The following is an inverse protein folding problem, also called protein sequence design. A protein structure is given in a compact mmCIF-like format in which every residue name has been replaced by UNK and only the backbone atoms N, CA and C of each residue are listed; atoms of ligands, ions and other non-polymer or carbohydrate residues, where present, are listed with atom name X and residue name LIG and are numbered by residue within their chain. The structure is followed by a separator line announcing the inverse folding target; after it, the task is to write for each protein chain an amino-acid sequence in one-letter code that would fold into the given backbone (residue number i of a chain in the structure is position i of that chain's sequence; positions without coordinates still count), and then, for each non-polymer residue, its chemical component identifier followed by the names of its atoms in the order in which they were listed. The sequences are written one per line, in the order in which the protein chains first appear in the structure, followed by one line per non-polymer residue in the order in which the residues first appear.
data_IF_561582264123
#
_entry.id   IF_561582264123
#
_cell.length_a   1.000
_cell.length_b   1.000
_cell.length_c   1.000
_cell.angle_alpha   90.00
_cell.angle_beta   90.00
_cell.angle_gamma   90.00
#
_symmetry.space_group_name_H-M   'P 1'
#
loop_
_entity.id
_entity.type
_entity.pdbx_description
1 polymer ?
#
# COMPACT_ATOMS: atom_id res chain seq x y z
N UNK A 1 -2.65 -30.11 -31.49
CA UNK A 1 -1.63 -30.56 -31.36
C UNK A 1 -0.23 -29.51 -31.10
N UNK A 2 0.00 -29.20 -29.48
CA UNK A 2 0.53 -30.00 -28.63
C UNK A 2 0.80 -29.82 -27.38
N UNK A 3 0.14 -30.25 -26.32
CA UNK A 3 0.52 -30.39 -24.96
C UNK A 3 0.24 -29.06 -24.11
N UNK A 4 -0.75 -29.01 -23.64
CA UNK A 4 -0.66 -28.50 -22.18
C UNK A 4 -0.33 -29.62 -21.03
N UNK A 5 1.36 -30.18 -21.09
CA UNK A 5 1.57 -30.74 -20.04
C UNK A 5 1.01 -30.20 -18.62
N UNK A 6 -0.32 -30.52 -18.20
CA UNK A 6 -0.19 -30.67 -16.89
C UNK A 6 0.73 -31.55 -15.90
N UNK A 7 2.00 -30.82 -15.72
CA UNK A 7 2.69 -31.30 -14.59
C UNK A 7 3.10 -30.06 -13.88
N UNK A 8 1.94 -30.10 -13.11
CA UNK A 8 1.90 -29.23 -12.16
C UNK A 8 3.15 -30.21 -11.30
N UNK A 9 4.28 -30.33 -11.10
CA UNK A 9 4.90 -30.75 -10.00
C UNK A 9 4.17 -30.24 -9.02
N UNK A 10 3.77 -30.64 -7.93
CA UNK A 10 3.31 -30.69 -7.08
C UNK A 10 4.83 -30.13 -6.11
N UNK A 11 5.38 -28.91 -6.47
CA UNK A 11 6.29 -28.84 -5.14
C UNK A 11 6.30 -28.97 -3.61
N UNK A 12 6.82 -29.39 -3.11
CA UNK A 12 6.42 -29.84 -1.70
C UNK A 12 6.13 -28.88 -0.47
N UNK A 13 5.34 -27.49 -1.27
CA UNK A 13 5.00 -26.40 -0.46
C UNK A 13 3.60 -26.13 -0.49
N UNK A 14 2.96 -27.42 -0.12
CA UNK A 14 1.37 -27.25 -0.03
C UNK A 14 1.12 -26.40 1.26
N UNK A 15 0.08 -26.08 1.43
CA UNK A 15 -0.47 -25.12 2.50
C UNK A 15 -0.32 -26.21 3.50
N UNK A 16 -0.59 -27.36 3.60
CA UNK A 16 -1.20 -28.36 4.55
C UNK A 16 -0.10 -28.71 5.43
N UNK A 17 1.29 -28.86 4.92
CA UNK A 17 2.59 -29.27 5.33
C UNK A 17 3.02 -28.62 6.09
N UNK A 18 3.14 -29.28 7.25
CA UNK A 18 3.67 -28.23 8.72
C UNK A 18 4.62 -27.25 8.27
N UNK A 19 3.96 -26.04 9.28
CA UNK A 19 4.93 -24.52 8.81
C UNK A 19 4.86 -24.14 7.59
N UNK A 20 4.06 -24.73 6.33
CA UNK A 20 3.52 -24.18 5.39
C UNK A 20 2.54 -22.71 5.38
N UNK A 21 2.31 -22.60 6.43
CA UNK A 21 0.65 -21.48 6.71
C UNK A 21 1.72 -20.79 7.22
N UNK A 22 2.94 -20.05 7.72
CA UNK A 22 3.76 -18.67 7.61
C UNK A 22 3.41 -18.29 6.40
N UNK A 23 3.60 -18.28 5.28
CA UNK A 23 3.49 -17.63 3.71
C UNK A 23 1.72 -16.80 4.37
N UNK A 24 1.13 -17.73 4.85
CA UNK A 24 -0.03 -16.70 5.15
C UNK A 24 -0.08 -15.91 6.23
N UNK A 25 0.77 -16.29 7.14
CA UNK A 25 0.92 -15.02 8.00
C UNK A 25 1.63 -14.14 8.05
N UNK A 26 2.78 -14.51 6.92
CA UNK A 26 3.34 -13.43 6.51
C UNK A 26 2.60 -12.06 6.33
N UNK A 27 1.50 -12.49 4.89
CA UNK A 27 0.70 -11.24 4.86
C UNK A 27 0.43 -10.40 5.78
N UNK A 28 0.21 -10.57 6.88
CA UNK A 28 -0.08 -9.87 7.64
C UNK A 28 0.81 -8.52 7.60
N UNK A 29 2.09 -9.02 8.31
CA UNK A 29 3.52 -7.85 8.14
C UNK A 29 3.30 -7.20 6.57
N UNK A 30 3.21 -8.11 5.36
CA UNK A 30 3.33 -7.65 4.13
C UNK A 30 2.07 -6.45 3.74
N UNK A 31 1.23 -6.85 4.66
CA UNK A 31 -0.37 -5.87 4.82
C UNK A 31 0.16 -3.97 5.23
N UNK A 32 0.61 -4.53 6.28
CA UNK A 32 1.05 -3.15 6.99
C UNK A 32 2.05 -2.51 6.13
N UNK A 33 3.38 -2.78 6.09
CA UNK A 33 3.84 -2.78 5.01
C UNK A 33 3.62 -1.89 3.36
N UNK A 34 2.77 -2.54 3.06
CA UNK A 34 1.93 -2.28 2.28
C UNK A 34 1.15 -0.61 2.61
N UNK A 35 0.53 -0.23 3.37
CA UNK A 35 -0.10 0.88 3.29
C UNK A 35 1.20 1.89 3.61
N UNK A 36 2.20 1.61 4.22
CA UNK A 36 3.41 2.87 3.95
C UNK A 36 3.62 2.63 2.61
N UNK A 37 4.37 1.84 1.54
CA UNK A 37 4.47 2.28 0.35
C UNK A 37 3.16 3.25 -0.53
N UNK A 38 1.78 3.04 0.08
CA UNK A 38 0.72 3.94 -0.71
C UNK A 38 0.76 4.63 -0.49
N UNK A 39 1.10 4.94 1.04
CA UNK A 39 1.40 6.52 1.75
C UNK A 39 2.13 7.35 0.84
N UNK A 40 3.78 6.36 1.13
CA UNK A 40 4.42 7.11 -0.07
C UNK A 40 4.24 7.57 -1.70
N UNK A 41 3.58 6.51 -2.32
CA UNK A 41 3.11 6.87 -3.50
C UNK A 41 2.32 8.24 -3.47
N UNK A 42 1.25 8.22 -2.67
CA UNK A 42 0.22 9.69 -2.35
C UNK A 42 1.35 10.73 -2.32
N UNK A 43 2.14 10.83 -1.21
CA UNK A 43 3.25 11.61 -0.94
C UNK A 43 4.17 12.32 -2.25
N UNK A 44 5.02 11.33 -3.16
CA UNK A 44 5.13 11.79 -3.97
C UNK A 44 4.42 11.87 -5.14
N UNK A 45 3.53 11.75 -5.51
CA UNK A 45 2.10 12.68 -6.48
C UNK A 45 1.56 13.91 -5.95
N UNK A 46 1.99 13.75 -4.41
CA UNK A 46 1.32 15.70 -4.08
C UNK A 46 2.52 16.58 -4.15
N UNK A 47 3.72 15.51 -4.39
CA UNK A 47 5.07 16.85 -4.45
C UNK A 47 4.97 17.15 -6.02
N UNK A 48 4.86 15.97 -7.25
CA UNK A 48 4.43 16.78 -8.59
C UNK A 48 3.42 18.01 -8.68
N UNK A 49 1.82 17.56 -7.91
CA UNK A 49 1.17 18.73 -7.63
C UNK A 49 1.87 19.98 -7.53
N UNK A 50 2.42 20.31 -6.26
CA UNK A 50 2.93 21.56 -5.88
C UNK A 50 4.18 22.16 -6.37
N UNK A 51 5.12 21.03 -7.44
CA UNK A 51 6.38 21.77 -8.29
C UNK A 51 5.20 22.20 -9.39
N UNK A 52 4.33 21.57 -9.49
CA UNK A 52 3.55 22.19 -11.04
C UNK A 52 2.96 23.44 -11.08
N UNK A 53 2.44 23.85 -9.47
CA UNK A 53 1.36 25.02 -8.95
C UNK A 53 3.15 26.09 -8.79
N UNK A 54 3.84 25.58 -8.24
CA UNK A 54 5.36 26.40 -7.58
C UNK A 54 5.45 27.61 -9.49
N UNK A 55 5.76 26.15 -10.50
CA UNK A 55 5.97 26.59 -11.77
C UNK A 55 5.22 27.81 -12.36
N UNK A 56 3.70 27.26 -12.32
CA UNK A 56 2.66 28.62 -12.49
C UNK A 56 2.63 29.27 -11.86
N UNK A 57 3.03 29.87 -10.68
CA UNK A 57 2.74 30.89 -9.77
C UNK A 57 4.56 31.88 -10.27
N UNK A 58 5.47 31.23 -9.95
CA UNK A 58 6.86 31.63 -10.77
C UNK A 58 6.85 32.45 -12.57
N UNK A 59 6.01 31.31 -12.96
CA UNK A 59 5.60 31.86 -14.67
C UNK A 59 4.24 33.42 -14.39
N UNK A 60 3.50 33.13 -13.87
CA UNK A 60 2.59 34.31 -13.73
C UNK A 60 3.11 35.43 -13.38
N UNK A 61 3.92 35.64 -12.08
CA UNK A 61 4.47 36.49 -11.64
C UNK A 61 5.32 37.24 -12.85
N UNK A 62 6.32 36.45 -13.35
CA UNK A 62 7.57 37.03 -14.35
C UNK A 62 6.89 37.14 -15.54
N UNK A 63 5.70 37.10 -15.85
CA UNK A 63 5.33 38.18 -16.70
C UNK A 63 4.22 39.00 -16.89
N UNK A 64 3.97 38.86 -15.54
CA UNK A 64 3.22 40.08 -14.82
C UNK A 64 3.74 41.26 -14.57
N UNK A 65 4.90 40.97 -14.44
CA UNK A 65 6.18 42.02 -14.07
C UNK A 65 6.38 42.39 -15.93
N UNK A 66 6.96 42.17 -16.32
CA UNK A 66 6.99 42.06 -17.83
C UNK A 66 6.01 42.92 -18.76
N UNK A 67 4.92 43.00 -18.57
CA UNK A 67 3.50 43.16 -19.15
C UNK A 67 3.69 44.65 -18.86
N UNK A 68 2.91 44.74 -17.10
CA UNK A 68 3.21 46.20 -16.86
C UNK A 68 4.31 46.87 -16.89
N UNK A 69 5.62 46.46 -17.10
CA UNK A 69 6.53 47.28 -17.56
C UNK A 69 6.65 47.88 -19.02
N UNK A 70 6.11 46.72 -19.82
CA UNK A 70 5.30 46.84 -21.65
C UNK A 70 5.13 47.99 -21.65
N UNK A 71 5.61 48.36 -23.48
CA UNK A 71 4.81 48.90 -23.94
C UNK A 71 3.31 48.63 -24.47
N UNK A 72 2.92 47.77 -24.36
CA UNK A 72 1.80 47.35 -24.47
C UNK A 72 0.37 47.62 -23.82
N UNK A 73 -0.68 48.57 -23.95
CA UNK A 73 -1.87 48.67 -23.19
C UNK A 73 -3.19 48.57 -23.37
N UNK A 74 -3.89 48.75 -22.57
CA UNK A 74 -5.28 48.59 -23.15
C UNK A 74 -5.71 47.03 -23.42
N UNK A 75 -7.00 46.99 -24.13
CA UNK A 75 -7.53 45.62 -24.33
C UNK A 75 -6.74 44.47 -24.58
N UNK A 76 -6.01 44.74 -25.13
CA UNK A 76 -4.70 43.95 -25.48
C UNK A 76 -3.51 43.43 -24.36
N UNK A 77 -3.28 44.33 -23.35
CA UNK A 77 -2.72 44.22 -22.45
C UNK A 77 -3.64 43.47 -21.52
N UNK A 78 -4.48 43.67 -21.40
CA UNK A 78 -5.67 43.21 -20.25
C UNK A 78 -5.93 41.53 -20.99
N UNK A 79 -6.18 41.44 -22.07
CA UNK A 79 -6.19 39.83 -22.94
C UNK A 79 -4.98 39.29 -21.96
N UNK A 80 -3.37 39.51 -22.34
CA UNK A 80 -2.23 38.80 -21.97
C UNK A 80 -2.37 38.76 -20.50
N UNK A 81 -2.95 39.72 -19.02
CA UNK A 81 -3.01 39.42 -17.98
C UNK A 81 -4.10 38.22 -17.35
N UNK A 82 -4.85 38.46 -18.39
CA UNK A 82 -5.85 37.10 -18.64
C UNK A 82 -5.66 35.61 -18.41
N UNK A 83 -3.80 35.81 -19.67
CA UNK A 83 -3.66 34.16 -19.28
C UNK A 83 -2.74 33.88 -17.80
N UNK A 84 -1.98 35.00 -17.46
CA UNK A 84 -1.39 35.00 -16.55
C UNK A 84 -1.97 34.76 -15.15
N UNK A 85 -3.49 35.42 -15.15
CA UNK A 85 -4.77 35.22 -14.10
C UNK A 85 -4.85 33.88 -14.29
N UNK A 86 -4.99 32.77 -15.49
CA UNK A 86 -5.66 31.60 -15.97
C UNK A 86 -4.65 30.71 -15.02
N UNK A 87 -3.31 30.53 -14.81
CA UNK A 87 -2.43 30.25 -14.21
C UNK A 87 -2.49 30.37 -13.17
N UNK A 88 -2.64 31.75 -12.36
CA UNK A 88 -2.75 31.76 -10.93
C UNK A 88 -3.91 30.92 -10.44
N UNK A 89 -5.39 30.87 -10.78
CA UNK A 89 -6.23 29.92 -10.57
C UNK A 89 -5.93 28.50 -10.67
N UNK A 90 -5.28 28.04 -11.68
CA UNK A 90 -4.81 26.57 -12.04
C UNK A 90 -3.86 26.12 -10.99
N UNK A 91 -2.82 27.21 -10.42
CA UNK A 91 -2.20 27.05 -9.36
C UNK A 91 -2.72 26.59 -8.12
N UNK A 92 -4.06 27.15 -7.71
CA UNK A 92 -4.55 27.33 -6.51
C UNK A 92 -5.33 25.90 -6.98
N UNK A 93 -5.93 25.41 -8.16
CA UNK A 93 -6.46 24.26 -8.01
C UNK A 93 -5.51 22.91 -7.59
N UNK A 94 -4.38 23.01 -8.33
CA UNK A 94 -3.37 21.97 -8.34
C UNK A 94 -2.49 21.96 -6.14
N UNK A 95 -2.62 23.19 -5.87
CA UNK A 95 -2.49 23.33 -4.00
C UNK A 95 -3.54 22.66 -3.18
N UNK A 96 -4.62 22.91 -3.66
CA UNK A 96 -6.11 22.28 -3.17
C UNK A 96 -5.73 20.78 -3.41
N UNK A 97 -5.49 20.27 -4.77
CA UNK A 97 -5.63 18.93 -5.04
C UNK A 97 -4.05 18.23 -3.99
N UNK A 98 -3.08 18.65 -4.34
CA UNK A 98 -2.15 18.55 -2.89
C UNK A 98 -2.29 18.34 -1.51
N UNK A 99 -3.31 19.03 -0.94
CA UNK A 99 -3.82 18.86 0.20
C UNK A 99 -4.65 18.13 0.29
N UNK A 100 -5.39 17.65 -0.73
CA UNK A 100 -6.69 16.63 -0.44
C UNK A 100 -6.21 15.56 -0.24
N UNK A 101 -4.98 15.05 -1.02
CA UNK A 101 -3.88 13.46 -1.17
C UNK A 101 -3.49 13.66 -0.07
N UNK A 102 -3.10 14.95 0.91
CA UNK A 102 -1.70 14.97 2.28
C UNK A 102 -3.24 14.57 3.50
N UNK A 103 -3.99 15.52 3.55
CA UNK A 103 -4.92 15.71 4.49
C UNK A 103 -6.43 14.69 4.61
N UNK A 104 -6.80 14.29 3.46
CA UNK A 104 -7.48 13.17 3.15
C UNK A 104 -7.07 11.90 3.56
N UNK A 105 -6.33 11.58 2.22
CA UNK A 105 -6.09 10.19 1.62
C UNK A 105 -4.89 9.54 2.92
N UNK A 106 -3.42 10.12 2.71
CA UNK A 106 -3.00 10.31 3.63
C UNK A 106 -3.43 9.56 5.33
N UNK A 107 -3.89 10.80 5.56
CA UNK A 107 -4.26 10.67 6.52
C UNK A 107 -5.64 9.21 7.58
N UNK A 108 -6.38 8.83 6.28
CA UNK A 108 -7.82 7.97 6.28
C UNK A 108 -6.35 6.71 6.06
N UNK A 109 -5.74 6.58 5.48
CA UNK A 109 -4.79 5.19 5.03
C UNK A 109 -3.90 4.99 6.52
N UNK A 110 -3.43 6.42 6.97
CA UNK A 110 -2.50 6.07 8.70
C UNK A 110 -3.52 5.90 9.59
N UNK A 111 -4.59 6.57 9.92
CA UNK A 111 -5.89 5.98 10.35
C UNK A 111 -5.94 4.43 10.59
N UNK A 112 -6.67 4.08 9.24
CA UNK A 112 -7.01 2.67 8.82
C UNK A 112 -5.94 1.57 9.45
N UNK A 113 -4.79 2.08 8.93
CA UNK A 113 -3.31 1.28 9.45
C UNK A 113 -3.65 1.35 10.94
N UNK A 114 -3.57 1.95 11.50
CA UNK A 114 -3.51 2.05 13.27
C UNK A 114 -4.22 1.29 13.59
N UNK A 115 -5.86 1.53 12.84
CA UNK A 115 -7.05 0.81 13.92
C UNK A 115 -7.06 -0.76 13.27
N UNK A 116 -6.12 -0.85 12.15
CA UNK A 116 -6.04 -2.51 11.42
C UNK A 116 -4.88 -2.92 12.03
N UNK A 117 -3.37 -2.55 12.69
CA UNK A 117 -2.35 -3.22 13.04
C UNK A 117 -2.22 -2.59 14.26
N UNK A 118 -1.86 -3.81 15.21
CA UNK A 118 -1.53 -3.65 16.57
C UNK A 118 -0.43 -3.78 16.77
N UNK A 119 0.45 -3.02 17.51
CA UNK A 119 1.96 -3.73 17.64
C UNK A 119 1.93 -4.20 19.61
N UNK A 120 2.48 -5.32 19.67
CA UNK A 120 2.70 -5.43 21.21
C UNK A 120 3.98 -4.68 21.72
N UNK A 121 3.97 -4.82 23.42
CA UNK A 121 5.38 -4.48 23.67
C UNK A 121 6.95 -4.64 23.29
N UNK A 122 6.58 -6.07 22.15
CA UNK A 122 8.05 -6.14 21.84
C UNK A 122 8.31 -5.94 20.35
N UNK A 123 7.03 -4.91 20.13
CA UNK A 123 7.21 -4.22 18.87
C UNK A 123 6.96 -5.41 17.40
N UNK A 124 6.25 -6.39 17.96
CA UNK A 124 5.63 -7.27 17.03
C UNK A 124 3.62 -7.08 16.65
N UNK A 125 3.66 -7.17 15.75
CA UNK A 125 2.20 -7.16 14.99
C UNK A 125 1.47 -8.42 16.59
N UNK A 126 0.81 -7.80 16.41
CA UNK A 126 -0.35 -8.70 17.62
C UNK A 126 -1.21 -10.04 16.65
N UNK A 127 -1.93 -9.33 15.49
CA UNK A 127 -2.55 -10.05 14.57
C UNK A 127 -1.60 -10.93 13.75
N UNK A 128 -0.75 -11.60 13.54
CA UNK A 128 0.37 -12.20 12.98
C UNK A 128 0.87 -12.95 14.56
N UNK A 129 0.59 -12.69 15.31
CA UNK A 129 1.50 -13.53 16.18
C UNK A 129 0.14 -14.15 16.73
N UNK A 130 -1.30 -13.65 17.00
CA UNK A 130 -2.39 -14.83 17.30
C UNK A 130 -2.72 -15.95 16.59
N UNK A 131 -2.33 -15.45 14.90
CA UNK A 131 -2.59 -16.77 13.94
C UNK A 131 -1.46 -17.60 13.89
N UNK A 132 -0.44 -16.61 14.39
CA UNK A 132 0.89 -18.18 14.09
C UNK A 132 0.77 -18.86 15.26
N UNK A 133 0.45 -18.92 16.61
CA UNK A 133 -0.55 -19.25 17.96
C UNK A 133 -1.48 -20.26 17.53
N UNK A 134 -2.19 -19.67 16.78
CA UNK A 134 -3.35 -20.34 16.23
C UNK A 134 -3.15 -21.37 15.41
N UNK A 135 -2.76 -21.42 14.53
CA UNK A 135 -2.10 -22.31 13.61
C UNK A 135 -1.17 -23.09 14.44
N UNK A 136 -0.10 -22.84 14.93
CA UNK A 136 0.83 -23.61 15.91
C UNK A 136 -0.23 -24.84 16.66
N UNK A 137 -0.87 -24.26 17.00
CA UNK A 137 -2.12 -25.48 18.23
C UNK A 137 -2.62 -26.12 17.43
N UNK A 138 -3.38 -25.63 16.50
CA UNK A 138 -4.48 -26.80 15.25
C UNK A 138 -3.05 -27.72 15.03
N UNK A 139 -1.53 -27.35 14.29
CA UNK A 139 -0.93 -28.62 13.93
C UNK A 139 -0.47 -29.19 14.69
N UNK A 140 -0.30 -28.79 16.09
CA UNK A 140 0.26 -29.79 17.17
C UNK A 140 -1.46 -30.85 17.16
N UNK A 141 -1.91 -30.35 17.52
CA UNK A 141 -3.19 -31.26 17.81
C UNK A 141 -3.57 -32.15 16.45
N UNK A 142 -3.55 -31.76 15.42
CA UNK A 142 -3.66 -32.85 13.95
C UNK A 142 -3.03 -33.74 14.45
N UNK A 143 -1.34 -33.40 14.34
CA UNK A 143 -0.86 -34.51 14.53
C UNK A 143 -0.35 -35.27 15.62
N UNK A 144 -0.93 -35.06 16.80
CA UNK A 144 -1.31 -35.43 17.86
C UNK A 144 -2.29 -36.64 17.54
N UNK A 145 -3.32 -36.35 16.48
CA UNK A 145 -4.33 -37.24 16.29
C UNK A 145 -4.04 -38.29 15.06
N UNK A 146 -3.30 -37.89 14.46
CA UNK A 146 -2.86 -38.64 13.48
C UNK A 146 -1.39 -39.57 13.81
N UNK A 147 -0.83 -39.36 15.17
CA UNK A 147 0.41 -40.10 15.23
C UNK A 147 -0.04 -41.21 16.21
N UNK A 148 -1.79 -40.79 16.80
CA UNK A 148 -2.75 -41.56 17.98
C UNK A 148 -3.23 -42.86 16.73
N UNK A 149 -3.88 -42.40 15.49
CA UNK A 149 -4.48 -43.41 14.52
C UNK A 149 -2.96 -44.20 13.85
N UNK A 150 -2.28 -43.83 13.81
CA UNK A 150 -1.02 -44.27 13.07
C UNK A 150 -0.12 -46.10 14.68
N UNK A 151 -0.11 -44.65 15.86
CA UNK A 151 0.34 -45.89 16.49
C UNK A 151 -0.51 -47.46 17.44
N UNK A 152 -2.06 -46.74 16.49
CA UNK A 152 -3.42 -47.66 16.58
C UNK A 152 -3.28 -48.70 15.33
N UNK A 153 -2.78 -47.84 14.50
CA UNK A 153 -2.99 -48.97 13.62
C UNK A 153 -1.59 -49.97 13.22
N UNK A 154 -0.55 -49.72 13.88
CA UNK A 154 0.84 -50.52 14.08
C UNK A 154 0.13 -51.40 15.36
N UNK A 155 -0.59 -50.99 16.18
CA UNK A 155 -0.66 -51.87 17.47
C UNK A 155 -1.90 -53.50 17.23
N UNK A 156 -2.51 -52.55 15.92
CA UNK A 156 -3.35 -53.79 15.36
C UNK A 156 -2.60 -54.38 14.08
N UNK A 157 -1.62 -54.29 14.26
CA UNK A 157 -0.77 -55.47 12.95
C UNK A 157 0.37 -55.97 13.61
N UNK A 158 0.21 -56.13 14.98
CA UNK A 158 1.38 -56.76 16.19
C UNK A 158 0.75 -57.78 16.69
N UNK A 159 -0.66 -57.68 17.23
CA UNK A 159 -0.65 -59.10 17.54
C UNK A 159 -0.74 -60.31 16.81
N UNK A 160 -0.05 -61.47 17.01
CA UNK A 160 0.08 -62.85 16.30
C UNK A 160 -1.40 -63.64 15.97
#
# INVERSE_FOLDING_TARGET
MSQHSDEVMATTDSFWEPGNYKRTTKRIEDGNRLCLDLIQLVNERAEIEKIYAKSLKGWAKKWNDIIEKGPEYGTTEAAWKGVTMEAERVCEVHLRVKERLLNDVVSEVKRWQKDNFHRNMMQQLKQKREMDDAFKKVEKSGFACFADRASHVFLMKSEP
#
